data_IF_813434329839
#
_entry.id   IF_813434329839
#
_cell.length_a   1.000
_cell.length_b   1.000
_cell.length_c   1.000
_cell.angle_alpha   90.00
_cell.angle_beta   90.00
_cell.angle_gamma   90.00
#
_symmetry.space_group_name_H-M   'P 1'
#
loop_
_entity.id
_entity.type
_entity.pdbx_description
1 polymer ?
#
# COMPACT_ATOMS: atom_id res chain seq x y z
N UNK A 1 -13.89 7.96 0.90
CA UNK A 1 -14.02 7.14 2.41
C UNK A 1 -15.52 7.28 1.69
N UNK A 2 -16.34 5.48 2.81
CA UNK A 2 -18.04 5.44 2.17
C UNK A 2 -18.03 5.26 3.79
N UNK A 3 -17.27 5.09 4.57
CA UNK A 3 -18.04 5.13 6.00
C UNK A 3 -17.73 7.04 6.04
N UNK A 4 -19.36 7.47 6.73
CA UNK A 4 -19.41 8.97 6.41
C UNK A 4 -18.92 9.88 7.18
N UNK A 5 -18.50 9.18 8.36
CA UNK A 5 -17.69 9.73 9.66
C UNK A 5 -16.41 9.86 9.85
N UNK A 6 -15.73 10.50 9.11
CA UNK A 6 -14.36 10.17 9.41
C UNK A 6 -13.53 11.10 10.32
N UNK A 7 -12.49 10.80 10.83
CA UNK A 7 -11.42 11.53 11.81
C UNK A 7 -11.95 11.55 13.29
N UNK A 8 -13.05 10.82 13.77
CA UNK A 8 -14.16 10.70 15.19
C UNK A 8 -12.83 10.02 15.63
N UNK A 9 -11.45 9.28 16.06
CA UNK A 9 -10.79 8.47 16.81
C UNK A 9 -9.47 9.70 16.71
N UNK A 10 -9.40 11.09 16.03
CA UNK A 10 -7.79 11.51 15.37
C UNK A 10 -6.94 10.80 14.73
N UNK A 11 -5.76 10.90 15.11
CA UNK A 11 -4.67 10.61 14.34
C UNK A 11 -3.69 9.51 15.83
N UNK A 12 -2.92 8.77 15.52
CA UNK A 12 -1.89 8.86 16.36
C UNK A 12 -0.79 8.21 15.38
N UNK A 13 0.65 8.35 15.86
CA UNK A 13 1.60 7.69 15.54
C UNK A 13 2.14 6.60 14.80
N UNK A 14 1.39 5.19 15.88
CA UNK A 14 1.21 4.08 16.54
C UNK A 14 0.95 3.49 15.08
N UNK A 15 -0.29 4.16 14.81
CA UNK A 15 -1.14 3.29 13.31
C UNK A 15 -0.69 3.95 11.89
N UNK A 16 0.52 4.87 11.94
CA UNK A 16 1.21 4.95 10.84
C UNK A 16 1.67 3.38 9.99
N UNK A 17 1.10 3.13 9.14
CA UNK A 17 1.81 2.14 8.39
C UNK A 17 2.92 2.32 7.80
N UNK A 18 3.53 3.52 7.44
CA UNK A 18 4.73 4.08 6.59
C UNK A 18 5.65 5.61 7.03
N UNK A 19 6.51 5.70 6.77
CA UNK A 19 7.19 7.11 7.48
C UNK A 19 6.86 8.38 7.01
N UNK A 20 5.27 8.11 5.69
CA UNK A 20 4.94 9.41 5.62
C UNK A 20 3.35 9.18 5.11
N UNK A 21 2.55 10.25 4.94
CA UNK A 21 0.57 10.03 4.58
C UNK A 21 1.16 9.48 3.25
N UNK A 22 0.96 9.07 2.26
CA UNK A 22 0.87 8.79 0.01
C UNK A 22 -0.68 9.36 -0.25
N UNK A 23 -1.37 9.69 0.72
CA UNK A 23 -2.71 10.21 0.15
C UNK A 23 -2.52 11.17 -1.13
N UNK A 24 -2.93 11.21 -2.27
CA UNK A 24 -3.11 12.37 -3.19
C UNK A 24 -4.16 13.37 -2.57
N UNK A 25 -4.89 13.21 -2.19
CA UNK A 25 -6.17 13.61 -1.24
C UNK A 25 -6.98 13.27 -0.52
N UNK A 26 -7.99 13.34 0.41
CA UNK A 26 -9.08 12.89 1.11
C UNK A 26 -10.15 13.28 0.60
N UNK A 27 -11.72 12.48 0.27
CA UNK A 27 -12.42 12.56 -0.28
C UNK A 27 -13.52 12.24 1.29
N UNK A 28 -14.26 13.02 1.89
CA UNK A 28 -15.36 12.16 2.82
C UNK A 28 -16.44 13.00 2.62
N UNK A 29 -17.57 12.38 3.43
CA UNK A 29 -19.02 12.63 3.47
C UNK A 29 -19.17 13.56 4.73
N UNK A 30 -18.96 13.72 5.86
CA UNK A 30 -18.22 14.52 7.18
C UNK A 30 -17.16 14.19 7.75
N UNK A 31 -16.74 15.47 7.88
CA UNK A 31 -15.13 15.61 9.40
C UNK A 31 -16.44 15.55 10.81
N UNK A 32 -15.50 14.46 11.24
CA UNK A 32 -16.24 14.85 12.65
C UNK A 32 -15.77 15.92 13.62
N UNK A 33 -17.24 16.40 13.84
CA UNK A 33 -16.69 17.65 14.81
C UNK A 33 -15.98 17.39 15.91
N UNK A 34 -16.17 16.87 16.32
CA UNK A 34 -15.29 16.20 17.75
C UNK A 34 -14.42 14.78 17.48
N UNK A 35 -12.88 14.73 17.75
CA UNK A 35 -12.51 14.24 18.01
C UNK A 35 -11.97 13.02 18.86
N UNK A 36 -12.26 11.80 19.92
CA UNK A 36 -12.11 11.42 20.96
C UNK A 36 -12.00 9.88 20.78
N UNK A 37 -10.82 9.93 21.23
CA UNK A 37 -10.11 8.66 21.63
C UNK A 37 -9.01 8.57 22.92
N UNK A 38 -8.71 7.87 23.21
CA UNK A 38 -7.64 8.21 24.32
C UNK A 38 -6.36 7.70 23.61
N UNK A 39 -6.40 7.36 22.84
CA UNK A 39 -4.82 7.35 21.70
C UNK A 39 -4.54 8.39 20.86
N UNK A 40 -5.74 9.18 20.95
CA UNK A 40 -5.21 10.51 20.34
C UNK A 40 -4.11 11.63 20.39
N UNK A 41 -3.03 11.75 19.17
CA UNK A 41 -2.24 12.87 19.69
C UNK A 41 -2.57 13.88 19.05
N UNK A 42 -3.49 14.15 17.75
CA UNK A 42 -3.88 14.94 16.92
C UNK A 42 -5.05 14.95 16.28
N UNK A 43 -6.03 15.83 15.60
CA UNK A 43 -7.12 15.73 14.85
C UNK A 43 -6.67 15.41 13.47
N UNK A 44 -7.24 15.30 13.02
CA UNK A 44 -7.35 14.92 11.25
C UNK A 44 -6.91 15.89 10.33
N UNK A 45 -7.57 16.72 10.28
CA UNK A 45 -7.67 18.27 9.85
C UNK A 45 -5.75 18.47 10.12
N UNK A 46 -5.36 18.88 11.16
CA UNK A 46 -4.47 19.32 11.85
C UNK A 46 -3.04 18.27 10.99
N UNK A 47 -3.44 16.96 11.04
CA UNK A 47 -2.66 15.62 10.64
C UNK A 47 -2.08 16.30 9.47
N UNK A 48 -3.57 16.28 8.07
CA UNK A 48 -3.55 16.45 7.12
C UNK A 48 -2.57 17.66 6.58
N UNK A 49 -2.65 18.97 7.36
CA UNK A 49 -2.78 20.26 6.95
C UNK A 49 -0.79 20.27 7.24
N UNK A 50 -0.43 20.07 8.22
CA UNK A 50 1.22 19.51 8.64
C UNK A 50 1.86 18.90 7.57
N UNK A 51 1.10 17.83 6.18
CA UNK A 51 1.46 17.04 5.25
C UNK A 51 1.71 17.85 4.22
N UNK A 52 0.49 18.49 4.18
CA UNK A 52 0.31 19.31 2.76
C UNK A 52 -0.34 18.32 1.99
N UNK A 53 -1.54 17.58 2.73
CA UNK A 53 -2.91 17.02 1.81
C UNK A 53 -4.03 17.75 2.20
N UNK A 54 -4.55 17.74 0.89
CA UNK A 54 -5.76 18.40 0.44
C UNK A 54 -6.91 17.25 1.04
N UNK A 55 -7.98 17.65 1.35
CA UNK A 55 -8.91 17.37 1.88
C UNK A 55 -10.01 18.11 1.46
N UNK A 56 -11.69 17.35 0.95
CA UNK A 56 -12.54 17.64 1.12
C UNK A 56 -14.26 16.89 1.57
N UNK A 57 -14.36 17.77 2.49
CA UNK A 57 -16.18 17.42 3.15
C UNK A 57 -17.01 17.86 2.76
N UNK A 58 -18.13 17.32 3.15
CA UNK A 58 -19.39 17.18 2.80
C UNK A 58 -20.30 16.80 1.17
N UNK A 59 -19.02 16.03 0.56
CA UNK A 59 -19.30 15.76 -0.91
C UNK A 59 -20.29 14.25 -0.27
N UNK A 60 -20.98 14.21 -1.47
CA UNK A 60 -21.57 12.98 -1.55
C UNK A 60 -20.95 11.64 -2.28
N UNK A 61 -20.25 10.94 -1.29
CA UNK A 61 -19.16 10.26 -1.19
C UNK A 61 -20.00 8.87 -1.90
N UNK A 62 -21.14 8.44 -1.61
CA UNK A 62 -22.55 7.83 -2.32
C UNK A 62 -22.32 7.38 -3.55
N UNK A 63 -22.95 8.72 -4.29
CA UNK A 63 -22.39 9.12 -5.35
C UNK A 63 -21.28 9.12 -6.23
N UNK A 64 -20.34 9.61 -5.67
CA UNK A 64 -18.90 9.11 -5.69
C UNK A 64 -18.61 7.54 -6.35
N UNK A 65 -18.90 6.67 -5.19
CA UNK A 65 -18.92 5.32 -4.95
C UNK A 65 -19.69 4.56 -6.34
N UNK A 66 -21.00 5.08 -6.17
CA UNK A 66 -21.60 4.95 -7.26
C UNK A 66 -21.28 5.04 -8.73
N UNK A 67 -20.38 6.03 -9.51
CA UNK A 67 -20.14 6.55 -10.04
C UNK A 67 -18.73 5.43 -10.53
N UNK A 68 -17.70 5.20 -9.60
CA UNK A 68 -16.70 4.56 -10.09
C UNK A 68 -17.06 2.81 -9.74
N UNK A 69 -17.92 2.84 -9.17
CA UNK A 69 -18.25 1.45 -9.59
C UNK A 69 -18.75 0.75 -11.17
N UNK A 70 -19.63 1.95 -11.53
CA UNK A 70 -20.23 2.23 -13.10
C UNK A 70 -19.20 2.03 -13.94
N UNK A 71 -18.52 2.86 -13.77
CA UNK A 71 -17.63 3.46 -14.78
C UNK A 71 -16.43 3.11 -15.05
N UNK A 72 -15.69 2.74 -13.40
CA UNK A 72 -14.49 2.63 -13.17
C UNK A 72 -13.67 3.68 -12.54
N UNK A 73 -12.48 3.04 -12.22
CA UNK A 73 -11.43 4.38 -11.70
C UNK A 73 -11.40 5.53 -12.60
N UNK A 74 -11.89 6.63 -12.11
CA UNK A 74 -11.48 7.84 -12.47
C UNK A 74 -10.64 8.41 -11.65
N UNK A 75 -9.49 9.51 -12.54
CA UNK A 75 -8.75 10.60 -12.36
C UNK A 75 -9.60 11.55 -11.44
N UNK A 76 -9.27 12.01 -10.98
CA UNK A 76 -9.82 13.40 -9.77
C UNK A 76 -8.43 14.30 -9.47
N UNK A 77 -9.18 15.91 -9.57
CA UNK A 77 -8.42 16.74 -9.24
C UNK A 77 -9.22 17.74 -7.81
N UNK A 78 -8.83 17.92 -7.03
CA UNK A 78 -8.97 19.10 -6.22
C UNK A 78 -8.46 20.15 -6.33
N UNK A 79 -8.80 21.35 -6.13
CA UNK A 79 -8.53 22.81 -5.98
C UNK A 79 -9.09 23.59 -5.08
N UNK A 80 -8.41 24.71 -5.24
CA UNK A 80 -9.14 25.70 -4.29
C UNK A 80 -8.87 26.77 -5.08
N UNK A 81 -8.58 27.18 -6.01
CA UNK A 81 -8.43 28.46 -6.88
C UNK A 81 -10.35 28.60 -7.76
N UNK A 82 -10.69 29.42 -6.92
CA UNK A 82 -12.39 29.79 -7.75
C UNK A 82 -12.04 30.26 -9.54
N UNK A 83 -10.11 30.77 -9.67
CA UNK A 83 -10.12 31.46 -11.35
C UNK A 83 -9.80 30.03 -11.96
N UNK A 84 -10.19 28.66 -11.76
CA UNK A 84 -9.68 27.52 -12.94
C UNK A 84 -11.28 27.39 -13.45
N UNK A 85 -11.27 27.37 -14.44
CA UNK A 85 -12.51 26.58 -15.17
C UNK A 85 -12.72 25.42 -14.83
N UNK A 86 -13.99 24.69 -15.21
CA UNK A 86 -13.95 23.17 -14.55
C UNK A 86 -13.59 22.72 -16.19
N UNK A 87 -13.55 23.24 -17.44
CA UNK A 87 -12.51 22.27 -18.14
C UNK A 87 -11.24 22.55 -18.16
N UNK A 88 -10.57 23.86 -17.29
CA UNK A 88 -9.22 23.19 -17.19
C UNK A 88 -9.00 21.96 -16.34
N UNK A 89 -9.77 21.78 -15.18
CA UNK A 89 -9.58 20.67 -14.29
C UNK A 89 -9.65 19.89 -14.74
N UNK A 90 -10.59 19.48 -15.92
CA UNK A 90 -10.50 18.25 -16.54
C UNK A 90 -9.32 17.91 -16.99
N UNK A 91 -8.69 18.76 -17.76
CA UNK A 91 -7.40 18.94 -18.67
C UNK A 91 -6.44 18.52 -17.55
N UNK A 92 -5.98 19.06 -16.83
CA UNK A 92 -5.69 18.20 -15.87
C UNK A 92 -5.26 17.07 -15.25
N UNK A 93 -6.75 16.49 -15.04
CA UNK A 93 -7.18 15.18 -14.37
C UNK A 93 -6.64 14.34 -15.63
N UNK A 94 -6.27 14.80 -17.05
CA UNK A 94 -6.04 13.68 -18.00
C UNK A 94 -4.69 13.79 -18.53
N UNK A 95 -4.00 14.70 -17.60
CA UNK A 95 -2.65 14.86 -17.41
C UNK A 95 -1.62 14.15 -16.62
N UNK A 96 -2.48 13.50 -15.61
CA UNK A 96 -2.10 12.94 -14.14
C UNK A 96 -2.12 11.28 -14.76
N UNK A 97 -0.59 10.83 -14.32
CA UNK A 97 -0.22 9.42 -14.05
C UNK A 97 -0.03 9.20 -13.15
N UNK A 98 -0.26 7.29 -12.51
CA UNK A 98 0.20 6.88 -11.52
C UNK A 98 2.01 6.32 -11.60
N UNK A 99 2.65 6.95 -12.00
CA UNK A 99 3.98 6.47 -12.24
C UNK A 99 4.85 6.10 -10.79
N UNK A 100 5.08 5.02 -10.47
CA UNK A 100 5.53 4.72 -9.57
C UNK A 100 7.38 5.00 -9.11
N UNK A 101 6.94 5.91 -8.09
CA UNK A 101 8.70 6.34 -7.77
C UNK A 101 9.01 5.65 -6.75
N UNK A 102 9.85 4.98 -7.49
CA UNK A 102 10.70 4.14 -6.08
C UNK A 102 11.52 5.03 -5.35
N UNK A 103 11.48 4.97 -4.03
CA UNK A 103 11.86 6.02 -3.41
C UNK A 103 12.49 5.15 -1.84
N UNK A 104 13.18 4.46 -2.10
CA UNK A 104 13.52 3.78 -0.58
C UNK A 104 14.82 3.16 -0.62
N UNK A 105 16.10 3.73 0.14
CA UNK A 105 17.23 3.00 0.67
C UNK A 105 17.52 1.87 1.18
N UNK A 106 18.36 1.15 1.64
CA UNK A 106 18.69 -0.11 2.48
C UNK A 106 18.77 0.45 4.14
N UNK A 107 18.03 -0.44 4.85
CA UNK A 107 17.77 -0.42 6.07
C UNK A 107 17.79 -1.57 6.63
N UNK A 108 17.81 -1.84 7.64
CA UNK A 108 17.51 -3.48 8.94
C UNK A 108 16.33 -2.96 10.09
N UNK A 109 15.33 -3.82 9.82
CA UNK A 109 14.22 -4.01 10.71
C UNK A 109 14.28 -5.02 11.88
N UNK A 110 14.04 -4.81 12.67
CA UNK A 110 14.09 -5.18 14.07
C UNK A 110 15.76 -5.99 14.15
N UNK A 111 16.42 -5.29 14.28
CA UNK A 111 17.98 -5.27 14.59
C UNK A 111 18.22 -6.25 16.41
N UNK A 112 17.39 -6.28 17.07
CA UNK A 112 17.11 -6.99 18.56
C UNK A 112 16.74 -8.27 18.03
N UNK A 113 17.39 -9.08 17.60
CA UNK A 113 17.25 -10.92 17.35
C UNK A 113 17.50 -11.32 18.84
N UNK A 114 16.61 -11.76 19.75
CA UNK A 114 17.29 -12.56 20.54
C UNK A 114 17.10 -13.70 20.46
N UNK A 115 18.29 -14.41 20.45
CA UNK A 115 18.50 -15.71 20.39
C UNK A 115 19.38 -16.39 18.95
N UNK A 116 19.97 -17.43 18.80
CA UNK A 116 20.96 -18.14 18.05
C UNK A 116 19.80 -19.02 16.69
N UNK A 117 18.66 -18.68 16.91
CA UNK A 117 17.46 -19.01 16.37
C UNK A 117 16.26 -18.22 15.16
N UNK A 118 17.35 -17.10 15.06
CA UNK A 118 16.17 -16.40 14.36
C UNK A 118 16.32 -16.27 13.10
N UNK A 119 14.87 -16.19 12.56
CA UNK A 119 15.30 -16.64 10.95
C UNK A 119 15.65 -15.48 10.49
N UNK A 120 16.57 -15.12 9.27
CA UNK A 120 17.30 -13.98 8.17
C UNK A 120 16.43 -14.03 7.06
N UNK A 121 15.19 -12.76 7.12
CA UNK A 121 14.49 -12.49 6.15
C UNK A 121 15.25 -11.56 5.35
N UNK A 122 15.15 -11.34 3.78
CA UNK A 122 15.23 -10.00 2.90
C UNK A 122 14.07 -9.84 2.94
N UNK A 123 13.10 -8.70 2.47
CA UNK A 123 12.27 -8.01 2.31
C UNK A 123 12.60 -6.60 1.45
N UNK A 124 12.13 -6.92 -0.43
CA UNK A 124 12.10 -6.02 -0.97
C UNK A 124 11.23 -4.75 -1.13
N UNK A 125 11.81 -4.22 -0.83
CA UNK A 125 10.38 -2.77 -0.35
C UNK A 125 10.31 -1.79 -1.79
N UNK A 126 8.76 -2.16 -1.77
CA UNK A 126 8.22 -1.49 -3.02
C UNK A 126 7.07 -0.31 -2.25
N UNK A 127 7.39 -0.29 -1.23
CA UNK A 127 5.85 0.64 -0.72
C UNK A 127 5.70 0.38 0.58
N UNK A 128 6.38 -1.00 1.10
CA UNK A 128 6.03 -1.29 2.47
C UNK A 128 5.42 -1.29 3.56
N UNK A 129 4.73 -1.91 4.09
CA UNK A 129 3.83 -1.33 5.17
C UNK A 129 4.70 -1.99 6.34
N UNK A 130 4.59 -1.21 7.26
CA UNK A 130 5.41 -1.46 8.60
C UNK A 130 4.77 -2.27 9.57
N UNK A 131 3.41 -2.43 9.47
CA UNK A 131 2.98 -3.75 9.99
C UNK A 131 3.25 -5.26 9.41
N UNK A 132 3.53 -4.90 8.05
CA UNK A 132 4.20 -6.46 7.20
C UNK A 132 5.88 -7.08 8.30
N UNK A 133 6.17 -5.55 8.31
CA UNK A 133 7.35 -5.79 8.87
C UNK A 133 7.34 -6.85 10.20
N UNK A 134 6.59 -5.73 11.30
CA UNK A 134 5.91 -6.37 12.56
C UNK A 134 5.94 -7.59 12.82
N UNK A 135 4.59 -7.83 11.53
CA UNK A 135 4.41 -9.14 11.99
C UNK A 135 5.59 -10.08 11.45
N UNK A 136 6.17 -10.50 10.72
CA UNK A 136 7.20 -11.03 10.51
C UNK A 136 8.96 -11.03 11.81
N UNK A 137 8.42 -9.70 12.26
CA UNK A 137 9.45 -9.63 13.22
C UNK A 137 8.98 -10.54 14.88
N UNK A 138 7.33 -10.77 14.61
CA UNK A 138 6.63 -11.28 16.11
C UNK A 138 6.64 -13.00 15.26
N UNK A 139 6.82 -13.49 14.55
CA UNK A 139 7.71 -14.71 14.49
C UNK A 139 9.11 -15.69 14.36
N UNK A 140 9.60 -14.36 15.17
CA UNK A 140 11.32 -14.31 15.02
C UNK A 140 12.07 -13.90 13.74
N UNK A 141 11.70 -13.71 12.77
CA UNK A 141 12.26 -12.76 11.88
C UNK A 141 13.41 -11.75 11.69
N UNK A 142 14.75 -11.94 12.12
CA UNK A 142 15.71 -10.74 11.87
C UNK A 142 15.12 -10.32 10.10
N UNK A 143 14.99 -9.09 10.10
CA UNK A 143 14.57 -8.81 8.95
C UNK A 143 15.44 -7.29 8.44
N UNK A 144 16.28 -7.41 6.63
CA UNK A 144 16.83 -6.60 6.20
C UNK A 144 15.96 -6.44 5.11
N UNK A 145 15.51 -4.91 5.32
CA UNK A 145 14.37 -4.61 4.14
C UNK A 145 15.36 -3.65 3.19
N UNK A 146 15.79 -4.16 1.51
CA UNK A 146 16.44 -3.75 0.51
C UNK A 146 15.37 -2.96 -0.49
N UNK A 147 15.90 -1.81 -0.75
CA UNK A 147 15.35 -1.28 -2.38
C UNK A 147 15.02 -2.16 -3.26
N UNK A 148 13.65 -1.86 -4.02
CA UNK A 148 13.04 -2.53 -5.04
C UNK A 148 14.13 -3.23 -6.01
N UNK A 149 15.15 -2.36 -6.54
CA UNK A 149 16.31 -2.29 -7.51
C UNK A 149 17.52 -3.06 -7.06
N UNK A 150 17.11 -3.93 -5.81
CA UNK A 150 18.53 -4.76 -5.48
C UNK A 150 19.03 -5.58 -5.93
N UNK A 151 20.04 -6.11 -6.16
CA UNK A 151 19.76 -7.34 -7.35
C UNK A 151 19.90 -8.60 -6.56
N UNK A 152 18.93 -9.69 -7.40
CA UNK A 152 19.21 -10.64 -7.09
C UNK A 152 20.54 -11.24 -6.15
N UNK A 153 21.48 -11.15 -7.46
CA UNK A 153 22.71 -11.67 -6.53
C UNK A 153 23.15 -11.15 -5.42
N UNK A 154 23.02 -10.02 -4.74
CA UNK A 154 23.68 -9.65 -3.28
C UNK A 154 22.45 -10.51 -2.68
N UNK A 155 20.83 -10.43 -2.43
CA UNK A 155 20.02 -10.86 -1.77
C UNK A 155 20.66 -12.93 -1.67
N UNK A 156 21.08 -13.54 -2.89
CA UNK A 156 21.87 -14.79 -2.52
C UNK A 156 22.56 -14.54 -1.73
N UNK A 157 23.81 -13.82 -1.75
CA UNK A 157 24.88 -14.05 -1.18
C UNK A 157 24.96 -13.55 0.68
N UNK A 158 23.74 -12.92 0.64
CA UNK A 158 23.46 -12.70 2.30
C UNK A 158 23.45 -13.84 2.79
N UNK A 159 22.59 -15.10 2.12
CA UNK A 159 21.95 -16.81 2.66
C UNK A 159 20.81 -16.33 3.50
N UNK A 160 20.09 -15.77 2.97
CA UNK A 160 18.89 -15.46 3.90
C UNK A 160 17.79 -17.05 3.94
N UNK A 161 17.03 -17.01 5.15
CA UNK A 161 16.27 -17.88 4.87
C UNK A 161 15.03 -18.34 4.03
N UNK A 162 15.04 -16.96 3.76
CA UNK A 162 13.95 -16.29 2.99
C UNK A 162 13.76 -14.94 2.38
N UNK A 163 12.53 -14.54 1.43
CA UNK A 163 12.66 -13.61 0.52
C UNK A 163 11.17 -13.14 0.43
N UNK A 164 11.08 -12.13 0.99
CA UNK A 164 9.61 -11.35 0.80
C UNK A 164 9.47 -10.63 -0.36
N UNK A 165 8.68 -10.45 -0.97
CA UNK A 165 8.44 -9.21 -2.14
C UNK A 165 7.02 -8.91 -1.54
N UNK A 166 7.28 -7.19 -0.95
CA UNK A 166 6.43 -6.69 -0.40
C UNK A 166 5.37 -6.01 -1.27
N UNK A 167 4.17 -5.15 -0.78
CA UNK A 167 3.25 -4.22 -1.14
C UNK A 167 3.70 -3.10 -2.07
N UNK A 168 2.75 -2.78 -2.74
CA UNK A 168 3.45 -1.25 -3.36
C UNK A 168 1.95 -1.00 -4.02
N UNK A 169 2.63 0.26 -5.05
CA UNK A 169 1.45 1.20 -6.11
C UNK A 169 2.09 0.55 -7.02
N UNK A 170 0.87 1.06 -7.78
CA UNK A 170 1.19 0.74 -9.28
C UNK A 170 0.56 -0.84 -9.60
N UNK A 171 1.20 -0.34 -10.92
CA UNK A 171 1.14 -1.52 -11.67
C UNK A 171 2.41 -2.56 -11.51
N UNK A 172 2.28 -3.22 -11.58
CA UNK A 172 3.92 -4.14 -11.54
C UNK A 172 3.83 -4.80 -12.83
N UNK A 173 3.14 -4.33 -14.40
CA UNK A 173 4.13 -4.24 -15.31
C UNK A 173 4.75 -2.85 -15.71
N UNK A 174 4.37 -1.88 -15.11
CA UNK A 174 5.81 -0.85 -15.13
C UNK A 174 7.34 -1.13 -14.39
N UNK A 175 7.12 -2.28 -14.03
CA UNK A 175 9.02 -2.56 -13.19
C UNK A 175 9.10 -4.04 -13.58
N UNK A 176 9.16 -4.74 -14.84
CA UNK A 176 9.50 -5.50 -14.86
C UNK A 176 11.06 -5.99 -14.71
N UNK A 177 12.09 -5.07 -14.41
CA UNK A 177 13.07 -5.46 -13.55
C UNK A 177 12.85 -6.54 -12.52
N UNK A 178 11.83 -6.31 -11.59
CA UNK A 178 11.45 -6.81 -10.13
C UNK A 178 10.88 -8.05 -10.48
N UNK A 179 10.25 -8.18 -11.19
CA UNK A 179 9.65 -9.66 -12.09
C UNK A 179 10.80 -10.92 -12.53
N UNK A 180 11.88 -10.22 -13.13
CA UNK A 180 13.37 -11.32 -13.44
C UNK A 180 14.08 -11.00 -11.87
N UNK A 181 13.59 -9.88 -11.31
CA UNK A 181 14.58 -10.36 -9.52
C UNK A 181 13.49 -11.48 -9.00
N UNK A 182 12.57 -11.62 -9.02
CA UNK A 182 11.81 -12.87 -7.98
C UNK A 182 11.98 -13.85 -9.10
N UNK A 183 12.39 -14.20 -9.99
CA UNK A 183 12.90 -15.27 -11.14
C UNK A 183 14.16 -15.67 -10.89
N UNK A 184 15.18 -14.56 -10.62
CA UNK A 184 16.03 -15.32 -10.17
C UNK A 184 16.24 -15.64 -9.09
N UNK A 185 15.37 -15.67 -8.01
CA UNK A 185 15.27 -16.15 -7.07
C UNK A 185 14.40 -17.32 -6.63
N UNK A 186 13.57 -17.65 -7.20
CA UNK A 186 12.83 -18.67 -7.63
C UNK A 186 12.90 -20.15 -7.79
N UNK A 187 12.58 -21.25 -7.14
CA UNK A 187 13.73 -21.97 -6.48
C UNK A 187 14.82 -22.14 -6.03
N UNK A 188 15.67 -21.26 -5.33
CA UNK A 188 16.45 -21.05 -4.36
C UNK A 188 16.56 -20.97 -3.13
N UNK A 189 15.32 -19.91 -2.79
CA UNK A 189 15.11 -20.07 -1.60
C UNK A 189 13.59 -19.87 -1.29
N UNK A 190 13.22 -19.89 -0.20
CA UNK A 190 11.67 -19.52 0.19
C UNK A 190 11.24 -18.41 -0.07
N UNK A 191 9.81 -18.28 -0.92
CA UNK A 191 9.33 -16.64 -1.29
C UNK A 191 7.98 -16.69 -1.10
N UNK A 192 7.97 -15.30 -0.49
CA UNK A 192 6.42 -14.69 0.19
C UNK A 192 6.06 -13.74 -1.02
N UNK A 193 5.19 -13.58 -1.51
CA UNK A 193 4.74 -11.96 -2.04
C UNK A 193 3.14 -11.58 -1.36
N UNK A 194 3.35 -10.64 -1.10
CA UNK A 194 1.88 -9.59 -0.69
C UNK A 194 1.86 -8.57 -1.74
N UNK A 195 0.19 -8.52 -2.54
CA UNK A 195 -0.16 -7.61 -2.86
C UNK A 195 0.97 -7.23 -4.47
N UNK A 196 1.37 -6.72 -4.63
CA UNK A 196 2.11 -6.44 -5.44
C UNK A 196 3.28 -7.47 -5.67
N UNK A 197 4.09 -7.88 -4.76
CA UNK A 197 4.53 -9.24 -4.51
C UNK A 197 4.14 -9.89 -5.00
N UNK A 198 3.06 -10.68 -4.58
CA UNK A 198 1.75 -11.83 -5.41
C UNK A 198 1.58 -11.40 -7.14
N UNK A 199 1.64 -10.38 -7.32
CA UNK A 199 1.19 -10.06 -8.60
C UNK A 199 2.68 -10.68 -9.49
N UNK A 200 3.98 -9.96 -8.92
CA UNK A 200 5.21 -10.17 -9.78
C UNK A 200 5.77 -11.48 -9.40
N UNK A 201 5.41 -12.38 -9.20
CA UNK A 201 5.42 -13.47 -8.53
C UNK A 201 4.58 -14.60 -9.75
N UNK A 202 3.41 -13.94 -10.01
CA UNK A 202 2.55 -14.51 -10.82
C UNK A 202 3.35 -13.91 -12.09
N UNK A 203 3.78 -12.97 -12.78
CA UNK A 203 5.03 -12.81 -13.65
C UNK A 203 5.28 -13.47 -13.71
N UNK A 204 6.54 -13.55 -12.40
CA UNK A 204 7.86 -14.36 -13.08
C UNK A 204 7.25 -16.32 -13.81
N UNK A 205 6.44 -15.88 -12.86
CA UNK A 205 5.79 -17.87 -13.37
C UNK A 205 4.89 -17.60 -14.62
N UNK A 206 5.53 -16.75 -15.61
CA UNK A 206 4.35 -16.65 -16.86
C UNK A 206 2.98 -16.31 -17.07
N UNK A 207 2.34 -15.75 -15.99
CA UNK A 207 1.22 -15.27 -15.64
C UNK A 207 1.41 -13.62 -16.23
N UNK A 208 0.13 -13.27 -16.60
CA UNK A 208 -0.44 -11.66 -16.91
C UNK A 208 -1.07 -11.32 -15.66
N UNK A 209 -1.48 -10.22 -15.62
CA UNK A 209 -1.83 -8.94 -14.90
C UNK A 209 -2.78 -8.19 -15.90
N UNK A 210 -3.69 -7.27 -15.26
CA UNK A 210 -4.36 -6.70 -15.99
C UNK A 210 -5.28 -5.93 -15.16
N UNK A 211 -5.85 -4.25 -15.29
CA UNK A 211 -6.05 -3.42 -14.64
C UNK A 211 -7.67 -3.75 -14.67
N UNK A 212 -8.06 -4.05 -12.56
CA UNK A 212 -9.28 -3.83 -12.37
C UNK A 212 -9.93 -2.89 -12.73
N UNK A 213 -11.46 -3.02 -12.85
CA UNK A 213 -12.20 -1.58 -13.30
C UNK A 213 -12.43 -0.71 -12.15
N UNK A 214 -12.46 -1.41 -10.97
CA UNK A 214 -12.09 -0.11 -9.87
C UNK A 214 -11.26 -0.72 -8.53
N UNK A 215 -10.92 -2.05 -8.69
CA UNK A 215 -10.15 -2.65 -7.43
C UNK A 215 -10.80 -3.39 -6.71
N UNK A 216 -10.13 -3.71 -5.14
CA UNK A 216 -10.69 -4.43 -4.07
C UNK A 216 -9.91 -2.88 -3.43
N UNK A 217 -10.75 -2.43 -2.48
CA UNK A 217 -10.80 -1.76 -1.29
C UNK A 217 -11.28 -1.55 -0.52
N UNK A 218 -11.23 -2.58 0.67
CA UNK A 218 -11.85 -2.38 1.90
C UNK A 218 -11.45 -3.37 2.88
N UNK A 219 -12.51 -3.81 4.25
CA UNK A 219 -11.54 -4.12 5.03
C UNK A 219 -12.53 -5.82 5.29
N UNK A 220 -13.10 -6.25 3.92
CA UNK A 220 -14.58 -6.91 4.34
C UNK A 220 -14.58 -7.94 3.37
N UNK A 221 -13.83 -8.24 2.81
CA UNK A 221 -13.18 -9.00 1.59
C UNK A 221 -13.51 -10.32 0.93
N UNK A 222 -14.29 -10.90 1.25
CA UNK A 222 -14.31 -12.52 1.38
C UNK A 222 -13.40 -13.57 0.33
N UNK A 223 -12.42 -14.25 1.07
CA UNK A 223 -11.63 -14.91 0.26
C UNK A 223 -11.32 -16.49 0.81
N UNK A 224 -11.41 -17.02 -0.36
CA UNK A 224 -11.48 -19.12 -0.07
C UNK A 224 -10.48 -19.42 -0.40
N UNK A 225 -9.86 -20.02 0.60
CA UNK A 225 -8.60 -21.41 0.39
C UNK A 225 -9.47 -22.67 -0.20
N UNK A 226 -9.42 -22.40 -1.51
CA UNK A 226 -10.16 -23.70 -2.57
C UNK A 226 -9.54 -24.80 -2.09
N UNK A 227 -8.13 -25.19 -1.53
CA UNK A 227 -7.98 -26.61 -0.61
C UNK A 227 -8.46 -27.11 0.00
N UNK A 228 -8.80 -26.16 1.59
CA UNK A 228 -9.36 -26.67 2.85
C UNK A 228 -11.07 -26.43 2.18
N UNK A 229 -11.53 -25.46 1.35
CA UNK A 229 -12.81 -25.08 1.28
C UNK A 229 -13.35 -23.74 2.12
N UNK A 230 -12.20 -23.37 3.06
CA UNK A 230 -12.67 -22.46 4.28
C UNK A 230 -12.59 -20.62 3.78
N UNK A 231 -12.91 -20.24 4.33
CA UNK A 231 -13.44 -18.67 3.98
C UNK A 231 -12.95 -17.65 5.02
N UNK A 232 -11.76 -16.68 4.74
CA UNK A 232 -11.32 -15.89 5.37
C UNK A 232 -12.25 -14.08 5.22
N UNK A 233 -11.83 -13.14 5.89
CA UNK A 233 -12.22 -11.85 5.59
C UNK A 233 -11.15 -11.41 5.57
N UNK A 234 -10.65 -10.83 4.25
CA UNK A 234 -9.30 -10.05 4.25
C UNK A 234 -9.90 -8.27 4.15
N UNK A 235 -8.45 -7.92 4.56
CA UNK A 235 -8.34 -6.14 4.08
C UNK A 235 -7.79 -6.44 2.38
N UNK A 236 -7.91 -5.79 1.41
CA UNK A 236 -8.09 -5.52 0.39
C UNK A 236 -7.41 -4.07 0.13
N UNK A 237 -6.87 -4.12 -0.77
CA UNK A 237 -6.16 -2.48 -1.19
C UNK A 237 -5.14 -2.70 -2.81
N UNK A 238 -5.87 -2.97 -3.83
CA UNK A 238 -5.38 -3.54 -5.06
C UNK A 238 -5.78 -3.33 -6.55
#
# INVERSE_FOLDING_TARGET
MTNPHIGNTGVNFDDEESMQCFLGGLVIRSLSISTSNWRCAETLGDYLAERNIMGIYDVDTRAITRRLRQDGSLIGVLSTEESKTDEELVELSCSWDIIGKDLMLLWDFNTNGRDENTFHVIAYDFGIKHNILRRLASYGCKITVVPSTWPASETLKTKPNGVLFSNGPGDPSAVPYAAETVKEILGKLPVFGICMGHQLLGQALGGKTFKMKFGHHGGNHPVRNLRSGHVEISAQVC
#
